data_IF_593028279606
#
_entry.id   IF_593028279606
#
_cell.length_a   1.000
_cell.length_b   1.000
_cell.length_c   1.000
_cell.angle_alpha   90.00
_cell.angle_beta   90.00
_cell.angle_gamma   90.00
#
_symmetry.space_group_name_H-M   'P 1'
#
loop_
_entity.id
_entity.type
_entity.pdbx_description
1 polymer ?
#
# COMPACT_ATOMS: atom_id res chain seq x y z
N UNK A 1 48.18 37.18 16.37
CA UNK A 1 48.54 36.92 15.32
C UNK A 1 47.78 35.38 14.56
N UNK A 2 47.07 35.42 14.46
CA UNK A 2 46.76 34.17 13.42
C UNK A 2 45.48 34.38 12.51
N UNK A 3 46.01 35.04 11.19
CA UNK A 3 45.53 35.34 10.50
C UNK A 3 44.62 34.39 9.53
N UNK A 4 43.40 33.70 9.91
CA UNK A 4 43.21 32.97 8.99
C UNK A 4 42.57 33.58 7.58
N UNK A 5 43.45 33.18 6.29
CA UNK A 5 43.40 33.16 5.30
C UNK A 5 41.72 33.49 4.58
N UNK A 6 41.56 34.64 4.30
CA UNK A 6 40.68 34.61 3.25
C UNK A 6 40.78 33.90 2.04
N UNK A 7 40.25 33.16 1.18
CA UNK A 7 40.40 32.87 0.12
C UNK A 7 39.49 33.60 -0.66
N UNK A 8 40.29 34.24 -1.79
CA UNK A 8 39.73 35.37 -2.71
C UNK A 8 39.01 34.35 -4.10
N UNK A 9 37.91 34.07 -3.64
CA UNK A 9 37.34 33.17 -5.05
C UNK A 9 35.78 32.80 -4.89
N UNK A 10 34.40 33.52 -3.91
CA UNK A 10 33.27 33.38 -3.63
C UNK A 10 32.53 34.75 -3.59
N UNK A 11 33.01 35.55 -4.36
CA UNK A 11 32.15 36.54 -4.31
C UNK A 11 30.90 35.92 -5.77
N UNK A 12 30.10 36.03 -5.49
CA UNK A 12 28.92 35.49 -6.40
C UNK A 12 28.75 36.50 -7.43
N UNK A 13 29.20 36.27 -8.87
CA UNK A 13 28.88 36.84 -9.52
C UNK A 13 27.33 37.48 -9.97
N UNK A 14 26.84 39.31 -10.26
CA UNK A 14 26.38 39.57 -9.97
C UNK A 14 24.66 38.92 -10.37
N UNK A 15 24.57 37.61 -11.18
CA UNK A 15 23.84 37.41 -11.34
C UNK A 15 23.46 36.39 -10.79
N UNK A 16 24.13 35.26 -10.29
CA UNK A 16 24.16 34.49 -9.10
C UNK A 16 23.72 35.01 -7.95
N UNK A 17 23.78 35.93 -7.92
CA UNK A 17 23.40 36.65 -6.79
C UNK A 17 21.96 37.04 -6.56
N UNK A 18 21.69 37.77 -7.63
CA UNK A 18 20.45 37.90 -7.95
C UNK A 18 19.45 36.76 -8.54
N UNK A 19 20.03 35.57 -9.14
CA UNK A 19 19.17 34.66 -8.76
C UNK A 19 18.91 33.90 -7.45
N UNK A 20 19.39 33.90 -6.66
CA UNK A 20 19.75 33.54 -5.37
C UNK A 20 18.73 34.25 -4.59
N UNK A 21 18.73 35.72 -4.23
CA UNK A 21 17.73 36.59 -4.36
C UNK A 21 16.45 36.21 -4.93
N UNK A 22 16.04 36.31 -6.33
CA UNK A 22 14.93 35.74 -6.42
C UNK A 22 14.35 33.79 -6.22
N UNK A 23 15.30 32.94 -5.74
CA UNK A 23 14.93 31.54 -5.54
C UNK A 23 14.63 31.82 -3.32
N UNK A 24 15.15 32.92 -3.01
CA UNK A 24 14.45 32.46 -1.84
C UNK A 24 13.74 34.05 -1.67
N UNK A 25 13.08 34.66 -2.53
CA UNK A 25 11.64 35.42 -2.64
C UNK A 25 10.71 34.47 -3.03
N UNK A 26 10.63 33.78 -3.41
CA UNK A 26 9.81 32.82 -4.06
C UNK A 26 9.95 31.29 -3.16
N UNK A 27 10.72 31.38 -2.25
CA UNK A 27 10.72 30.41 -1.10
C UNK A 27 9.71 30.91 0.30
N UNK A 28 10.05 32.26 0.02
CA UNK A 28 9.70 32.84 1.53
C UNK A 28 8.73 34.05 1.22
N UNK A 29 8.21 34.07 0.11
CA UNK A 29 6.63 34.51 -0.40
C UNK A 29 6.88 36.27 -0.30
N UNK A 30 5.01 36.71 -0.44
CA UNK A 30 5.62 38.01 -0.35
C UNK A 30 6.07 38.79 0.57
N UNK A 31 6.22 38.08 2.09
CA UNK A 31 6.88 38.76 3.17
C UNK A 31 8.28 39.09 3.06
N UNK A 32 9.20 38.47 2.08
CA UNK A 32 10.41 39.21 1.96
C UNK A 32 10.73 40.09 0.43
N UNK A 33 9.89 40.49 -0.32
CA UNK A 33 9.88 41.85 -1.05
C UNK A 33 10.94 42.44 -0.50
N UNK A 34 10.60 43.14 0.75
CA UNK A 34 11.78 44.10 1.12
C UNK A 34 12.97 43.96 1.26
N UNK A 35 13.33 42.73 0.91
CA UNK A 35 14.48 41.83 1.42
C UNK A 35 15.21 41.45 -0.10
N UNK A 36 14.47 40.48 -0.70
CA UNK A 36 15.14 40.22 -2.13
C UNK A 36 14.72 41.14 -3.06
N UNK A 37 13.62 41.94 -2.86
CA UNK A 37 13.39 42.83 -4.47
C UNK A 37 11.85 42.30 -4.68
N UNK A 38 11.68 42.86 -6.29
CA UNK A 38 10.26 42.53 -6.72
C UNK A 38 10.35 41.40 -8.22
N UNK A 39 9.69 40.88 -8.35
CA UNK A 39 9.85 39.65 -9.02
C UNK A 39 9.27 40.29 -10.41
N UNK A 40 9.44 40.22 -11.58
CA UNK A 40 9.38 39.97 -13.25
C UNK A 40 8.55 38.99 -14.24
N UNK A 41 7.80 39.00 -15.02
CA UNK A 41 7.50 38.14 -15.77
C UNK A 41 6.76 36.64 -15.25
N UNK A 42 7.35 35.83 -15.62
CA UNK A 42 6.46 34.39 -15.17
C UNK A 42 6.77 34.54 -14.25
N UNK A 43 7.92 34.72 -13.09
CA UNK A 43 7.88 34.64 -12.01
C UNK A 43 6.78 35.12 -11.20
N UNK A 44 6.33 36.44 -11.59
CA UNK A 44 4.73 36.48 -11.18
C UNK A 44 3.74 35.72 -10.72
N UNK A 45 3.64 34.80 -11.53
CA UNK A 45 2.46 33.92 -11.88
C UNK A 45 3.06 32.90 -11.33
N UNK A 46 4.12 32.67 -10.66
CA UNK A 46 4.89 31.24 -10.02
C UNK A 46 4.70 32.09 -8.19
N UNK A 47 5.21 33.38 -8.11
CA UNK A 47 4.79 33.51 -6.79
C UNK A 47 3.23 33.30 -5.97
N UNK A 48 2.25 33.67 -7.17
CA UNK A 48 1.01 33.85 -6.84
C UNK A 48 0.41 32.53 -6.56
N UNK A 49 1.02 31.56 -7.65
CA UNK A 49 0.63 30.06 -7.80
C UNK A 49 1.12 29.25 -5.90
N UNK A 50 2.54 29.74 -6.02
CA UNK A 50 2.78 29.13 -4.40
C UNK A 50 1.92 30.25 -3.16
N UNK A 51 1.93 31.36 -3.57
CA UNK A 51 1.12 31.90 -1.83
C UNK A 51 -0.70 31.68 -2.22
N UNK A 52 -1.08 31.11 -3.62
CA UNK A 52 -2.50 30.51 -3.13
C UNK A 52 -2.58 29.01 -2.34
N UNK A 53 -1.68 28.67 -2.53
CA UNK A 53 -1.17 27.22 -1.83
C UNK A 53 -0.69 27.19 -0.47
N UNK A 54 0.34 27.85 0.09
CA UNK A 54 0.77 27.83 0.47
C UNK A 54 0.88 29.24 2.02
N UNK A 55 0.54 30.37 1.70
CA UNK A 55 0.30 31.60 2.29
C UNK A 55 -0.80 31.46 2.90
N UNK A 56 -1.83 30.61 2.70
CA UNK A 56 -2.95 30.77 2.92
C UNK A 56 -3.85 30.56 5.05
N UNK A 57 -2.67 29.72 5.50
CA UNK A 57 -2.81 29.30 6.72
C UNK A 57 -2.43 30.97 7.73
N UNK A 58 -1.88 32.16 7.05
CA UNK A 58 -1.32 33.46 7.65
C UNK A 58 -2.25 33.70 7.99
N UNK A 59 -3.36 34.11 8.02
CA UNK A 59 -4.42 35.23 8.50
C UNK A 59 -4.90 35.32 9.90
N UNK A 60 -4.66 33.82 10.88
CA UNK A 60 -5.72 34.00 11.94
C UNK A 60 -4.75 33.73 12.75
N UNK A 61 -3.61 34.26 13.65
CA UNK A 61 -3.46 34.89 14.89
C UNK A 61 -2.63 36.14 14.97
N UNK A 62 -2.94 36.76 16.14
CA UNK A 62 -2.41 37.73 16.61
C UNK A 62 -1.42 38.50 16.13
N UNK A 63 -1.33 40.26 16.23
CA UNK A 63 -2.29 41.26 17.25
C UNK A 63 -1.90 42.55 17.19
N UNK A 64 -2.00 43.68 16.85
CA UNK A 64 -1.79 44.96 17.32
C UNK A 64 -0.82 46.18 16.96
N UNK A 65 -0.74 47.15 16.49
CA UNK A 65 -0.37 48.16 16.16
C UNK A 65 -0.80 48.98 15.09
N UNK A 66 -1.81 50.13 14.92
CA UNK A 66 -1.70 51.32 14.95
C UNK A 66 -0.78 51.87 13.89
N UNK A 67 -1.44 52.33 12.77
CA UNK A 67 -1.70 53.49 11.69
C UNK A 67 -2.19 53.79 10.66
N UNK A 68 -3.16 54.27 9.97
CA UNK A 68 -3.74 55.38 9.64
C UNK A 68 -3.83 55.34 8.08
N UNK A 69 -4.52 55.31 7.48
CA UNK A 69 -4.98 55.76 5.92
C UNK A 69 -4.23 55.47 4.47
N UNK A 70 -4.91 54.47 3.55
CA UNK A 70 -6.25 55.32 2.69
C UNK A 70 -6.47 54.25 1.91
N UNK A 71 -7.56 53.65 1.79
CA UNK A 71 -8.90 53.62 0.75
C UNK A 71 -7.60 52.44 -0.66
N UNK A 72 -8.53 51.29 -0.46
CA UNK A 72 -9.17 50.88 -1.61
C UNK A 72 -9.83 49.30 -1.02
N UNK A 73 -10.89 49.24 -1.16
CA UNK A 73 -12.08 47.84 -1.73
C UNK A 73 -11.96 46.44 -1.06
N UNK A 74 -12.13 46.54 0.47
CA UNK A 74 -12.46 45.17 1.29
C UNK A 74 -13.62 44.30 0.07
N UNK A 75 -12.71 43.61 -0.73
CA UNK A 75 -13.72 42.37 -0.80
C UNK A 75 -13.73 41.18 0.11
N UNK A 76 -14.15 40.92 1.22
CA UNK A 76 -14.43 39.66 2.10
C UNK A 76 -15.14 39.00 1.36
N UNK A 77 -15.13 38.45 0.62
CA UNK A 77 -15.80 36.84 -0.34
C UNK A 77 -15.89 36.15 0.44
N UNK A 78 -16.89 35.69 0.90
CA UNK A 78 -17.61 34.21 1.76
C UNK A 78 -16.92 33.26 0.79
N UNK A 79 -17.07 31.87 1.12
CA UNK A 79 -16.70 30.89 0.89
C UNK A 79 -17.59 30.07 -0.52
N UNK A 80 -17.52 30.47 -1.78
CA UNK A 80 -18.23 30.83 -2.63
C UNK A 80 -17.64 30.63 -4.33
N UNK A 81 -16.43 31.60 -3.98
CA UNK A 81 -15.74 31.51 -5.42
C UNK A 81 -14.18 30.62 -4.92
N UNK A 82 -14.56 29.33 -5.00
CA UNK A 82 -13.13 28.34 -4.89
C UNK A 82 -12.76 27.51 -5.65
N UNK A 83 -13.42 26.69 -6.52
CA UNK A 83 -13.75 26.29 -8.00
C UNK A 83 -13.13 26.79 -8.97
N UNK A 84 -13.29 27.92 -9.74
CA UNK A 84 -12.70 28.79 -11.31
C UNK A 84 -11.31 29.21 -10.39
N UNK A 85 -10.91 29.67 -9.32
CA UNK A 85 -9.68 29.97 -8.95
C UNK A 85 -8.61 28.91 -9.03
N UNK A 86 -8.72 27.93 -8.69
CA UNK A 86 -8.25 26.16 -8.56
C UNK A 86 -8.02 25.67 -9.73
N UNK A 87 -8.99 25.59 -10.55
CA UNK A 87 -8.74 25.27 -12.01
C UNK A 87 -7.56 26.31 -12.88
N UNK A 88 -7.68 27.28 -12.77
CA UNK A 88 -6.64 28.18 -12.90
C UNK A 88 -5.54 28.12 -12.46
N UNK A 89 -5.49 27.91 -11.50
CA UNK A 89 -3.71 27.86 -10.52
C UNK A 89 -3.32 26.78 -11.17
N UNK A 90 -4.15 25.33 -10.83
CA UNK A 90 -3.65 24.48 -11.73
C UNK A 90 -3.13 24.05 -13.22
N UNK A 91 -4.18 25.04 -14.16
CA UNK A 91 -3.18 25.50 -15.21
C UNK A 91 -1.92 26.25 -15.16
N UNK A 92 -2.25 27.03 -14.41
CA UNK A 92 -0.84 28.18 -14.03
C UNK A 92 0.20 27.52 -13.60
N UNK A 93 0.05 26.57 -12.72
CA UNK A 93 1.11 25.12 -12.45
C UNK A 93 1.82 24.63 -13.56
N UNK A 94 1.00 24.21 -14.11
CA UNK A 94 1.94 22.94 -15.59
C UNK A 94 2.64 24.06 -16.61
N UNK A 95 2.23 25.26 -16.75
CA UNK A 95 2.81 26.25 -17.16
C UNK A 95 4.30 26.48 -17.30
N UNK A 96 4.29 26.51 -15.11
CA UNK A 96 5.34 27.49 -14.88
C UNK A 96 6.59 26.56 -13.73
N UNK A 97 5.98 25.17 -13.68
CA UNK A 97 6.76 24.20 -13.15
C UNK A 97 7.57 23.08 -14.18
N UNK A 98 8.53 22.46 -13.66
CA UNK A 98 8.42 20.75 -14.30
C UNK A 98 7.53 19.70 -13.90
N UNK A 99 7.25 18.75 -14.80
CA UNK A 99 5.87 17.41 -13.95
C UNK A 99 6.46 17.15 -12.80
N UNK A 100 7.66 16.99 -12.56
CA UNK A 100 8.10 16.11 -11.05
C UNK A 100 7.70 17.30 -10.11
N UNK A 101 7.84 18.48 -10.02
CA UNK A 101 7.22 19.41 -9.33
C UNK A 101 6.01 19.63 -8.94
N UNK A 102 5.26 19.48 -10.04
CA UNK A 102 4.15 19.91 -10.61
C UNK A 102 3.34 18.67 -9.49
N UNK A 103 3.94 17.46 -9.09
CA UNK A 103 3.12 16.36 -8.54
C UNK A 103 3.00 16.39 -7.39
N UNK A 104 4.53 17.22 -6.39
CA UNK A 104 4.68 17.70 -5.51
C UNK A 104 3.76 18.32 -4.51
N UNK A 105 3.87 19.81 -5.88
CA UNK A 105 2.55 20.67 -5.40
C UNK A 105 1.19 20.01 -5.68
N UNK A 106 0.99 19.63 -6.33
CA UNK A 106 -0.59 18.91 -6.38
C UNK A 106 -0.74 17.87 -5.19
N UNK A 107 0.02 17.09 -4.72
CA UNK A 107 0.19 16.56 -3.52
C UNK A 107 -0.21 17.57 -2.39
N UNK A 108 0.69 18.47 -2.24
CA UNK A 108 0.17 19.60 -0.86
C UNK A 108 -0.33 20.01 -0.99
N UNK A 109 -1.52 20.62 -2.23
CA UNK A 109 -2.20 21.33 -2.53
C UNK A 109 -3.96 20.38 -2.37
N UNK A 110 -3.61 18.65 -2.33
CA UNK A 110 -4.41 17.93 -2.17
C UNK A 110 -4.81 17.95 -0.39
N UNK A 111 -3.74 18.05 -0.15
CA UNK A 111 -3.96 18.06 1.74
C UNK A 111 -4.03 19.39 2.11
N UNK A 112 -3.67 20.54 1.78
CA UNK A 112 -4.27 21.76 1.70
C UNK A 112 -5.44 22.21 1.33
N UNK A 113 -5.69 22.58 0.32
CA UNK A 113 -6.84 23.15 -0.16
C UNK A 113 -8.30 22.26 -0.04
N UNK A 114 -8.52 21.14 0.76
CA UNK A 114 -9.15 20.16 0.84
C UNK A 114 -9.56 19.66 -0.10
N UNK A 115 -8.94 18.80 -0.76
CA UNK A 115 -9.29 17.60 -1.91
C UNK A 115 -11.26 17.30 -1.72
N UNK A 116 -11.24 17.18 -0.26
CA UNK A 116 -12.74 16.63 -0.11
C UNK A 116 -14.11 17.52 -0.75
N UNK A 117 -14.03 18.23 -1.40
CA UNK A 117 -14.91 19.48 -2.37
C UNK A 117 -14.33 19.06 -3.31
N UNK A 118 -13.03 19.31 -4.22
CA UNK A 118 -13.20 19.25 -5.39
C UNK A 118 -13.26 17.81 -6.09
N UNK A 119 -13.10 16.88 -5.24
CA UNK A 119 -13.21 15.60 -5.93
C UNK A 119 -15.32 15.19 -5.51
N UNK A 120 -15.57 16.21 -5.19
CA UNK A 120 -17.37 16.22 -5.62
C UNK A 120 -17.93 16.84 -7.31
N UNK A 121 -16.73 17.48 -7.87
CA UNK A 121 -16.56 17.94 -9.18
C UNK A 121 -16.21 16.95 -10.32
N UNK A 122 -17.35 16.46 -11.08
CA UNK A 122 -17.16 15.15 -11.52
C UNK A 122 -15.87 15.48 -12.84
N UNK A 123 -15.81 16.97 -13.03
CA UNK A 123 -14.70 17.46 -14.06
C UNK A 123 -13.36 17.90 -13.88
N UNK A 124 -13.40 17.43 -12.57
CA UNK A 124 -11.89 17.76 -12.19
C UNK A 124 -11.52 16.55 -11.82
N UNK A 125 -12.22 15.56 -11.50
CA UNK A 125 -11.75 13.69 -11.16
C UNK A 125 -11.26 13.46 -12.28
N UNK A 126 -11.43 13.84 -13.83
CA UNK A 126 -10.66 13.51 -15.21
C UNK A 126 -9.31 13.77 -15.36
N UNK A 127 -9.05 14.87 -14.85
CA UNK A 127 -7.92 15.83 -14.66
C UNK A 127 -6.80 15.54 -13.81
N UNK A 128 -6.98 14.55 -12.65
CA UNK A 128 -6.28 14.19 -12.11
C UNK A 128 -5.60 12.69 -12.48
N UNK A 129 -4.19 12.79 -12.17
CA UNK A 129 -3.37 11.43 -12.45
C UNK A 129 -4.07 10.50 -11.22
N UNK A 130 -4.64 9.37 -11.75
CA UNK A 130 -4.90 8.06 -10.80
C UNK A 130 -3.60 7.23 -10.16
N UNK A 131 -3.48 7.86 -8.97
CA UNK A 131 -2.57 6.97 -8.07
C UNK A 131 -3.59 6.13 -6.83
N UNK A 132 -2.78 5.54 -6.05
CA UNK A 132 -3.12 4.55 -5.44
C UNK A 132 -3.31 5.27 -3.84
N UNK A 133 -3.57 6.54 -3.79
CA UNK A 133 -3.56 7.27 -2.30
C UNK A 133 -4.63 8.18 -2.72
N UNK A 134 -4.96 8.83 -3.91
CA UNK A 134 -6.48 9.18 -4.60
C UNK A 134 -7.33 8.19 -4.42
N UNK A 135 -7.19 6.97 -4.59
CA UNK A 135 -7.85 5.82 -4.26
C UNK A 135 -8.17 5.88 -3.19
N UNK A 136 -7.44 5.42 -2.27
CA UNK A 136 -7.61 5.67 -0.92
C UNK A 136 -8.63 6.79 -0.15
N UNK A 137 -7.94 7.78 -0.38
CA UNK A 137 -8.85 8.81 -0.29
C UNK A 137 -10.38 8.98 -0.77
N UNK A 138 -10.35 8.09 -1.98
CA UNK A 138 -12.02 8.61 -2.79
C UNK A 138 -12.99 7.43 -2.06
N UNK A 139 -12.41 6.19 -1.37
CA UNK A 139 -13.17 5.43 -0.40
C UNK A 139 -12.88 5.80 1.05
N UNK A 140 -12.96 6.51 1.21
CA UNK A 140 -12.56 7.31 2.67
C UNK A 140 -14.31 8.13 2.02
N UNK A 141 -13.68 9.30 1.07
CA UNK A 141 -15.06 9.71 0.69
C UNK A 141 -16.64 8.92 -0.06
N UNK A 142 -16.50 7.33 0.03
CA UNK A 142 -17.32 7.10 -0.75
C UNK A 142 -18.87 7.25 -0.05
N UNK A 143 -19.15 7.07 1.12
CA UNK A 143 -20.50 7.59 1.73
C UNK A 143 -20.70 8.99 2.03
N UNK A 144 -20.24 10.13 1.47
CA UNK A 144 -20.51 11.39 1.96
C UNK A 144 -20.34 11.75 0.10
N UNK A 145 -20.16 11.18 -1.07
CA UNK A 145 -20.46 11.75 -2.54
C UNK A 145 -21.54 11.80 -2.73
N UNK A 146 -22.32 12.49 -3.58
CA UNK A 146 -23.40 12.45 -4.39
C UNK A 146 -23.37 11.03 -5.52
N UNK A 147 -24.15 10.98 -6.16
CA UNK A 147 -23.98 9.57 -6.73
C UNK A 147 -23.35 9.57 -7.39
N UNK A 148 -23.70 11.16 -8.55
CA UNK A 148 -22.89 11.91 -9.68
C UNK A 148 -21.49 11.55 -9.96
N UNK A 149 -21.13 11.96 -8.58
CA UNK A 149 -19.58 11.89 -8.14
C UNK A 149 -18.85 10.84 -8.03
N UNK A 150 -19.96 9.85 -7.35
CA UNK A 150 -20.02 8.48 -6.88
C UNK A 150 -19.12 7.56 -8.27
N UNK A 151 -19.81 7.48 -9.52
CA UNK A 151 -19.28 6.84 -10.85
C UNK A 151 -18.74 7.65 -11.30
N UNK A 152 -18.21 8.66 -11.58
CA UNK A 152 -16.61 9.67 -11.60
C UNK A 152 -15.68 8.77 -10.61
N UNK A 153 -15.87 8.43 -9.40
CA UNK A 153 -14.63 8.25 -8.63
C UNK A 153 -14.76 6.15 -8.92
N UNK A 154 -15.70 5.33 -9.08
CA UNK A 154 -16.02 4.33 -9.88
C UNK A 154 -14.58 4.16 -10.80
N UNK A 155 -15.05 5.16 -11.93
CA UNK A 155 -14.30 5.43 -13.46
C UNK A 155 -12.65 5.56 -12.83
N UNK A 156 -12.75 6.39 -11.83
CA UNK A 156 -10.83 6.69 -11.87
C UNK A 156 -10.04 5.46 -11.11
N UNK A 157 -11.00 4.93 -10.20
CA UNK A 157 -10.93 3.99 -9.24
C UNK A 157 -9.96 2.48 -10.27
N UNK A 158 -11.45 2.51 -11.19
CA UNK A 158 -11.40 0.86 -12.16
C UNK A 158 -9.74 1.38 -12.82
N UNK A 159 -9.42 2.67 -13.24
CA UNK A 159 -8.41 2.61 -14.28
C UNK A 159 -7.29 2.38 -13.18
N UNK A 160 -7.26 2.93 -12.40
CA UNK A 160 -5.86 2.17 -11.02
C UNK A 160 -5.52 0.61 -10.78
N UNK A 161 -7.24 0.45 -11.01
CA UNK A 161 -7.51 -0.84 -10.50
C UNK A 161 -6.45 -1.74 -11.66
N UNK A 162 -7.19 -1.74 -13.09
CA UNK A 162 -6.83 -2.42 -13.89
C UNK A 162 -5.24 -2.51 -14.38
N UNK A 163 -4.80 -0.59 -14.00
CA UNK A 163 -3.44 -0.63 -14.14
C UNK A 163 -2.86 -1.13 -13.57
N UNK A 164 -2.72 -1.65 -12.22
CA UNK A 164 -2.68 -2.75 -11.18
C UNK A 164 -2.41 -4.32 -11.40
N UNK A 165 -4.16 -4.39 -11.65
CA UNK A 165 -3.94 -5.72 -12.47
C UNK A 165 -3.00 -6.35 -13.68
N UNK A 166 -2.84 -5.36 -14.91
CA UNK A 166 -1.94 -5.56 -15.97
C UNK A 166 -0.81 -5.76 -15.50
N UNK A 167 0.10 -5.06 -14.52
CA UNK A 167 1.22 -5.28 -14.24
C UNK A 167 1.46 -6.85 -12.84
N UNK A 168 0.28 -6.93 -12.31
CA UNK A 168 0.77 -7.31 -11.13
C UNK A 168 0.49 -8.77 -11.23
N UNK A 169 -1.01 -9.19 -11.81
CA UNK A 169 -1.42 -10.39 -12.37
C UNK A 169 -0.78 -11.71 -12.62
N UNK A 170 -0.06 -11.34 -13.67
CA UNK A 170 0.91 -12.17 -14.36
C UNK A 170 1.82 -12.62 -13.50
N UNK A 171 2.36 -12.36 -13.21
CA UNK A 171 4.02 -12.58 -12.09
C UNK A 171 3.17 -13.27 -10.84
N UNK A 172 1.72 -12.64 -10.20
CA UNK A 172 1.09 -13.56 -9.13
C UNK A 172 1.24 -15.29 -9.73
N UNK A 173 0.21 -14.68 -10.59
CA UNK A 173 -0.68 -16.41 -11.34
C UNK A 173 0.94 -17.19 -11.25
N UNK A 174 1.74 -16.87 -12.05
CA UNK A 174 2.77 -17.45 -12.50
C UNK A 174 3.70 -18.39 -11.30
N UNK A 175 3.51 -17.46 -10.52
CA UNK A 175 4.53 -17.76 -9.39
C UNK A 175 4.11 -18.49 -8.14
N UNK A 176 2.23 -18.48 -7.81
CA UNK A 176 1.63 -18.87 -6.94
C UNK A 176 1.19 -20.13 -7.75
N UNK A 177 1.08 -20.31 -8.99
CA UNK A 177 0.79 -21.54 -9.52
C UNK A 177 1.84 -22.45 -9.66
N UNK A 178 2.96 -21.70 -9.99
CA UNK A 178 4.47 -22.88 -9.94
C UNK A 178 4.93 -23.39 -8.77
N UNK A 179 3.70 -22.41 -7.21
CA UNK A 179 4.16 -23.27 -6.36
C UNK A 179 3.09 -23.88 -6.35
N UNK A 180 1.84 -24.21 -6.07
CA UNK A 180 0.69 -24.84 -6.20
C UNK A 180 1.46 -26.65 -7.04
N UNK A 181 1.59 -26.29 -8.04
CA UNK A 181 1.97 -27.57 -8.72
C UNK A 181 3.39 -28.34 -8.16
N UNK A 182 4.61 -27.44 -7.16
CA UNK A 182 5.08 -27.89 -6.81
C UNK A 182 5.01 -28.35 -5.53
N UNK A 183 3.95 -27.84 -4.55
CA UNK A 183 2.86 -28.19 -3.04
C UNK A 183 2.98 -29.35 -3.64
N UNK A 184 1.90 -29.79 -4.49
CA UNK A 184 1.04 -31.05 -5.02
C UNK A 184 1.73 -31.64 -5.20
N UNK A 185 1.95 -33.05 -4.09
CA UNK A 185 2.83 -34.28 -3.82
C UNK A 185 1.87 -35.43 -4.66
N UNK A 186 2.20 -36.38 -5.24
CA UNK A 186 1.52 -37.88 -5.64
C UNK A 186 2.84 -38.59 -5.37
N UNK A 187 2.06 -39.87 -5.33
CA UNK A 187 2.92 -41.34 -4.77
C UNK A 187 3.13 -42.04 -5.87
N UNK A 188 2.94 -41.28 -7.26
CA UNK A 188 2.85 -42.22 -8.53
C UNK A 188 2.79 -40.68 -9.38
N UNK A 189 4.02 -40.93 -9.83
CA UNK A 189 4.39 -39.75 -10.69
C UNK A 189 4.95 -40.50 -12.18
N UNK A 190 4.25 -40.33 -13.34
CA UNK A 190 3.57 -40.83 -13.98
C UNK A 190 4.97 -40.81 -15.23
N UNK A 191 5.99 -39.35 -15.20
CA UNK A 191 7.45 -39.43 -15.85
C UNK A 191 8.48 -39.70 -14.83
N UNK A 192 9.74 -39.52 -15.51
CA UNK A 192 10.75 -39.85 -14.36
C UNK A 192 11.29 -38.36 -13.73
N UNK A 193 10.98 -37.13 -15.08
CA UNK A 193 10.77 -35.85 -14.26
C UNK A 193 10.69 -35.27 -13.46
N UNK A 194 9.09 -35.96 -13.37
CA UNK A 194 8.71 -35.60 -12.05
C UNK A 194 8.85 -35.81 -10.49
N UNK A 195 9.76 -36.84 -10.44
CA UNK A 195 10.14 -37.62 -9.59
C UNK A 195 11.03 -36.40 -8.54
N UNK A 196 10.68 -36.27 -6.86
CA UNK A 196 11.24 -36.03 -6.22
C UNK A 196 12.58 -36.94 -5.74
N UNK A 197 13.46 -36.87 -6.45
CA UNK A 197 14.85 -38.24 -6.02
C UNK A 197 15.05 -38.04 -4.70
N UNK A 198 15.63 -36.97 -4.21
CA UNK A 198 15.77 -36.85 -2.80
C UNK A 198 15.29 -37.50 -1.95
N UNK A 199 13.79 -36.95 -2.22
CA UNK A 199 12.94 -37.43 -0.88
C UNK A 199 12.93 -38.75 -1.34
N UNK A 200 12.45 -39.37 -2.64
CA UNK A 200 12.27 -40.93 -2.99
C UNK A 200 13.24 -41.37 -2.17
N UNK A 201 14.43 -40.97 -1.96
CA UNK A 201 16.04 -42.03 -1.48
C UNK A 201 15.77 -41.79 -0.21
N UNK A 202 15.39 -40.87 0.41
CA UNK A 202 15.26 -40.42 2.12
C UNK A 202 14.46 -41.63 2.63
N UNK A 203 12.74 -41.40 1.64
CA UNK A 203 12.07 -42.44 2.42
C UNK A 203 12.33 -43.80 2.21
N UNK A 204 12.98 -44.37 1.10
CA UNK A 204 13.64 -46.11 0.35
C UNK A 204 14.69 -46.32 1.19
N UNK A 205 15.65 -45.74 2.18
CA UNK A 205 16.81 -45.78 2.77
C UNK A 205 16.74 -47.30 3.61
N UNK A 206 15.46 -47.44 3.87
CA UNK A 206 15.17 -48.63 4.83
C UNK A 206 15.78 -49.88 3.66
N UNK A 207 15.62 -49.72 2.16
CA UNK A 207 15.19 -50.74 1.04
C UNK A 207 16.71 -51.01 0.51
N UNK A 208 17.97 -50.00 1.04
CA UNK A 208 19.26 -49.96 1.03
C UNK A 208 19.69 -51.72 0.21
N UNK A 209 20.14 -51.40 -0.83
CA UNK A 209 21.17 -53.50 -1.04
C UNK A 209 22.42 -52.98 -1.06
N UNK A 210 23.17 -53.42 0.31
CA UNK A 210 24.51 -53.29 -0.17
C UNK A 210 25.37 -53.71 -0.85
N UNK A 211 25.21 -55.14 -1.35
CA UNK A 211 25.52 -56.38 -2.24
C UNK A 211 25.69 -55.08 -3.95
N UNK A 212 24.74 -54.49 -4.19
CA UNK A 212 24.52 -53.34 -5.49
C UNK A 212 24.54 -52.55 -5.40
N UNK A 213 24.90 -51.92 -4.05
CA UNK A 213 25.04 -50.41 -4.01
C UNK A 213 23.91 -49.29 -3.79
N UNK A 214 22.91 -50.07 -3.99
CA UNK A 214 21.74 -49.26 -4.92
C UNK A 214 20.30 -49.50 -3.94
N UNK A 215 19.54 -48.56 -3.77
CA UNK A 215 18.14 -48.14 -2.96
C UNK A 215 17.46 -48.47 -4.23
N UNK A 216 16.32 -48.99 -3.54
CA UNK A 216 15.55 -50.04 -4.59
C UNK A 216 14.08 -49.00 -4.08
N UNK A 217 13.83 -48.02 -4.93
CA UNK A 217 12.13 -47.18 -4.86
C UNK A 217 11.05 -48.18 -4.95
N UNK A 218 10.49 -48.31 -3.69
CA UNK A 218 9.06 -48.74 -3.45
C UNK A 218 8.48 -47.66 -3.57
N UNK A 219 8.41 -46.53 -2.81
CA UNK A 219 7.32 -45.45 -2.82
C UNK A 219 8.38 -44.47 -3.33
N UNK A 220 7.78 -44.16 -4.75
CA UNK A 220 8.08 -43.19 -5.41
C UNK A 220 7.20 -41.99 -4.37
N UNK A 221 8.28 -40.82 -5.05
CA UNK A 221 7.75 -39.14 -4.61
C UNK A 221 8.16 -38.34 -5.52
N UNK A 222 6.74 -37.73 -5.71
CA UNK A 222 6.40 -37.00 -7.38
C UNK A 222 6.02 -35.38 -6.91
N UNK A 223 5.93 -34.89 -8.06
CA UNK A 223 5.47 -33.78 -7.93
C UNK A 223 3.84 -34.06 -8.88
N UNK A 224 2.52 -33.77 -8.46
CA UNK A 224 1.23 -33.90 -8.79
C UNK A 224 1.45 -32.69 -10.23
N UNK A 225 1.70 -33.03 -11.24
CA UNK A 225 1.24 -31.89 -12.24
C UNK A 225 -0.67 -32.21 -12.50
N UNK A 226 -1.03 -31.38 -12.35
CA UNK A 226 -2.22 -30.23 -12.59
C UNK A 226 -3.49 -31.32 -11.82
N UNK A 227 -3.78 -31.23 -10.64
CA UNK A 227 -4.68 -31.74 -9.91
C UNK A 227 -6.06 -31.12 -10.25
N UNK A 228 -7.04 -31.21 -10.69
CA UNK A 228 -8.12 -30.52 -11.07
C UNK A 228 -8.96 -30.47 -9.94
N UNK A 229 -8.70 -29.72 -8.64
CA UNK A 229 -9.33 -29.46 -7.68
C UNK A 229 -8.77 -28.58 -6.78
N UNK A 230 -9.18 -27.84 -5.59
CA UNK A 230 -8.28 -26.72 -4.62
C UNK A 230 -7.68 -27.67 -4.01
N UNK A 231 -6.42 -26.84 -4.14
CA UNK A 231 -4.91 -27.37 -3.58
C UNK A 231 -4.96 -27.04 -2.22
N UNK A 232 -5.86 -25.54 -2.44
CA UNK A 232 -4.66 -24.93 -0.89
C UNK A 232 -6.58 -24.34 -1.11
N UNK A 233 -6.49 -23.83 0.64
CA UNK A 233 -7.05 -22.51 1.32
C UNK A 233 -6.67 -21.48 1.42
N UNK A 234 -7.13 -20.24 0.57
CA UNK A 234 -6.30 -18.22 1.45
C UNK A 234 -7.39 -17.83 1.96
N UNK A 235 -7.17 -17.16 3.14
CA UNK A 235 -8.39 -16.40 4.04
C UNK A 235 -7.25 -15.01 3.73
N UNK A 236 -7.34 -13.86 3.32
CA UNK A 236 -7.32 -12.67 3.10
C UNK A 236 -7.93 -11.91 4.29
N UNK A 237 -7.82 -11.50 5.40
CA UNK A 237 -7.80 -10.70 6.49
C UNK A 237 -7.88 -9.29 6.31
N UNK A 238 -8.02 -8.43 6.11
CA UNK A 238 -7.85 -7.22 5.72
C UNK A 238 -8.21 -5.89 6.52
N UNK A 239 -7.27 -5.15 7.20
CA UNK A 239 -8.03 -4.04 8.10
C UNK A 239 -8.47 -3.03 7.35
N UNK A 240 -9.03 -1.95 7.67
CA UNK A 240 -10.15 -0.90 7.10
C UNK A 240 -9.74 0.39 7.60
N UNK A 241 -8.95 0.09 8.71
CA UNK A 241 -8.17 1.40 9.55
C UNK A 241 -7.75 2.64 8.27
N UNK A 242 -7.60 3.70 8.86
CA UNK A 242 -7.36 4.79 7.82
C UNK A 242 -5.81 4.76 7.76
N UNK A 243 -5.27 4.53 8.12
CA UNK A 243 -3.64 3.89 8.06
C UNK A 243 -3.76 2.81 7.06
N UNK A 244 -4.48 2.08 6.67
CA UNK A 244 -4.32 1.02 5.93
C UNK A 244 -4.93 0.96 4.57
N UNK A 245 -5.09 2.55 3.84
CA UNK A 245 -6.25 2.43 3.21
C UNK A 245 -5.26 2.11 1.97
N UNK A 246 -4.02 2.38 1.36
CA UNK A 246 -3.49 1.46 0.30
C UNK A 246 -3.23 0.29 0.39
N UNK A 247 -3.31 -0.55 1.17
CA UNK A 247 -2.82 -1.93 1.56
C UNK A 247 -4.47 -2.63 1.50
N UNK A 248 -5.57 -1.70 1.94
CA UNK A 248 -6.67 -2.11 1.10
C UNK A 248 -6.77 -2.67 -0.63
N UNK A 249 -5.77 -1.72 -1.01
CA UNK A 249 -6.29 -1.52 -2.51
C UNK A 249 -5.57 -2.83 -3.11
N UNK A 250 -3.88 -2.22 -2.77
CA UNK A 250 -3.19 -4.01 -3.30
C UNK A 250 -3.79 -5.17 -2.62
N UNK A 251 -4.01 -5.09 -1.37
CA UNK A 251 -5.26 -6.21 -0.62
C UNK A 251 -6.66 -7.16 -1.88
N UNK A 252 -7.19 -5.70 -2.33
CA UNK A 252 -8.16 -6.10 -3.04
C UNK A 252 -8.02 -6.49 -4.57
N UNK A 253 -6.92 -5.97 -5.04
CA UNK A 253 -6.36 -6.74 -6.66
C UNK A 253 -5.60 -8.31 -6.26
N UNK A 254 -4.87 -8.40 -5.16
CA UNK A 254 -4.59 -9.65 -5.29
C UNK A 254 -5.25 -10.55 -4.70
N UNK A 255 -6.46 -10.13 -3.94
CA UNK A 255 -7.38 -10.70 -3.68
C UNK A 255 -8.26 -11.20 -4.84
N UNK A 256 -8.60 -10.80 -5.47
CA UNK A 256 -9.22 -10.88 -7.29
C UNK A 256 -8.48 -11.69 -7.88
N UNK A 257 -6.96 -11.26 -8.23
CA UNK A 257 -5.66 -12.16 -8.98
C UNK A 257 -6.27 -13.97 -8.20
N UNK A 258 -5.97 -13.72 -7.28
CA UNK A 258 -5.71 -14.80 -6.06
C UNK A 258 -7.30 -16.01 -6.73
N UNK A 259 -8.53 -15.31 -6.58
CA UNK A 259 -9.50 -16.23 -6.67
C UNK A 259 -9.24 -16.37 -8.08
N UNK A 260 -8.78 -16.04 -9.21
CA UNK A 260 -8.91 -16.00 -10.66
C UNK A 260 -8.20 -17.72 -10.74
N UNK A 261 -7.35 -18.05 -9.47
CA UNK A 261 -6.55 -19.13 -9.99
C UNK A 261 -7.20 -20.26 -9.17
N UNK A 262 -7.99 -21.41 -9.91
CA UNK A 262 -8.71 -22.49 -10.14
C UNK A 262 -8.42 -23.47 -8.67
N UNK A 263 -6.55 -23.23 -8.42
CA UNK A 263 -6.52 -24.20 -8.01
C UNK A 263 -6.24 -23.72 -6.36
N UNK A 264 -6.70 -22.55 -6.29
CA UNK A 264 -7.04 -21.81 -4.59
C UNK A 264 -8.42 -21.72 -4.54
N UNK A 265 -8.57 -21.59 -3.06
CA UNK A 265 -10.01 -21.12 -3.14
C UNK A 265 -10.08 -19.98 -1.91
N UNK A 266 -10.10 -18.97 -2.82
CA UNK A 266 -9.48 -18.07 -2.09
C UNK A 266 -11.19 -17.02 -1.23
N UNK A 267 -10.76 -16.95 0.09
CA UNK A 267 -11.86 -16.02 1.19
C UNK A 267 -11.50 -14.79 1.39
N UNK A 268 -12.16 -13.54 1.10
CA UNK A 268 -11.84 -12.26 1.30
C UNK A 268 -12.61 -11.46 2.54
N UNK A 269 -11.83 -11.44 3.68
CA UNK A 269 -12.49 -10.86 4.69
C UNK A 269 -12.22 -9.55 5.24
N UNK A 270 -12.80 -8.33 5.57
CA UNK A 270 -12.57 -7.19 5.52
C UNK A 270 -12.79 -6.53 7.05
N UNK A 271 -12.18 -5.97 7.70
CA UNK A 271 -12.64 -5.58 9.29
C UNK A 271 -12.45 -4.36 9.56
N UNK A 272 -13.28 -3.74 10.44
CA UNK A 272 -12.91 -2.41 11.22
C UNK A 272 -12.88 -2.84 12.55
N UNK A 273 -14.62 -2.44 13.43
CA UNK A 273 -15.31 -2.89 14.32
C UNK A 273 -15.69 -3.74 14.08
N UNK A 274 -16.93 -4.13 12.64
CA UNK A 274 -17.44 -5.35 12.25
C UNK A 274 -16.75 -6.44 11.20
N UNK A 275 -17.23 -7.12 10.98
CA UNK A 275 -16.80 -8.08 10.26
C UNK A 275 -17.46 -8.33 9.41
N UNK A 276 -16.77 -8.45 7.70
CA UNK A 276 -17.45 -8.21 6.52
C UNK A 276 -17.00 -9.05 5.56
N UNK A 277 -17.83 -10.23 5.09
CA UNK A 277 -17.06 -11.14 3.80
C UNK A 277 -17.29 -10.27 3.04
N UNK A 278 -16.30 -10.46 1.81
CA UNK A 278 -16.34 -9.99 0.63
C UNK A 278 -15.60 -10.93 -0.70
N UNK A 279 -16.25 -12.41 0.04
CA UNK A 279 -15.34 -13.39 -0.66
C UNK A 279 -16.50 -13.48 -2.57
N UNK A 280 -17.64 -13.24 -1.90
CA UNK A 280 -18.79 -13.21 -3.19
C UNK A 280 -18.37 -12.24 -4.33
N UNK A 281 -17.66 -10.87 -4.05
CA UNK A 281 -17.09 -9.97 -4.53
C UNK A 281 -16.24 -9.75 -5.15
N UNK A 282 -15.00 -11.02 -4.93
CA UNK A 282 -13.47 -11.16 -5.35
C UNK A 282 -13.81 -10.99 -7.33
N UNK A 283 -14.54 -11.44 -7.89
CA UNK A 283 -15.25 -11.20 -9.11
C UNK A 283 -14.41 -9.75 -9.74
N UNK A 284 -15.06 -8.66 -9.30
CA UNK A 284 -14.71 -7.18 -9.44
C UNK A 284 -13.86 -6.61 -8.34
N UNK A 285 -12.59 -6.11 -8.28
CA UNK A 285 -11.48 -5.41 -7.18
C UNK A 285 -12.37 -4.17 -6.73
N UNK A 286 -13.03 -3.22 -8.34
CA UNK A 286 -13.64 -2.01 -7.67
C UNK A 286 -15.00 -2.41 -6.85
N UNK A 287 -15.77 -4.18 -6.91
CA UNK A 287 -16.60 -3.85 -6.31
C UNK A 287 -16.12 -3.85 -4.40
N UNK A 288 -15.30 -4.95 -4.37
CA UNK A 288 -14.12 -5.07 -3.26
C UNK A 288 -14.13 -3.81 -2.72
N UNK A 289 -13.55 -3.15 -3.37
CA UNK A 289 -13.08 -1.58 -2.89
C UNK A 289 -14.25 -0.69 -2.43
N UNK A 290 -15.21 -0.92 -3.12
CA UNK A 290 -16.34 -0.01 -2.99
C UNK A 290 -17.19 -0.93 -1.33
N UNK A 291 -17.07 -1.96 -1.72
CA UNK A 291 -17.48 -2.75 -0.43
C UNK A 291 -17.07 -2.21 0.96
N UNK A 292 -15.84 -1.39 1.02
CA UNK A 292 -15.10 -1.49 2.17
C UNK A 292 -15.27 0.09 3.09
N UNK A 293 -15.21 0.04 4.15
CA UNK A 293 -15.43 1.42 4.91
C UNK A 293 -14.37 2.00 5.60
N UNK A 294 -13.52 2.41 5.13
CA UNK A 294 -12.00 2.92 5.92
C UNK A 294 -12.86 4.32 6.79
N UNK A 295 -11.93 3.26 8.14
CA UNK A 295 -12.66 4.66 8.99
C UNK A 295 -13.50 3.57 10.21
N UNK A 296 -13.03 3.69 11.86
CA UNK A 296 -13.57 2.96 12.48
C UNK A 296 -12.54 2.73 13.76
N UNK A 297 -12.53 1.76 14.98
CA UNK A 297 -11.61 1.12 15.54
C UNK A 297 -11.44 0.16 15.02
N UNK A 298 -10.33 -0.94 15.73
CA UNK A 298 -10.17 -2.38 14.86
C UNK A 298 -10.27 -3.32 16.03
N UNK A 299 -11.25 -4.04 15.48
CA UNK A 299 -11.14 -5.77 16.58
C UNK A 299 -10.69 -6.70 15.70
N UNK A 300 -9.40 -7.01 15.53
CA UNK A 300 -8.56 -7.86 15.07
C UNK A 300 -8.92 -9.56 15.64
N UNK A 301 -9.35 -9.83 16.55
CA UNK A 301 -9.59 -10.80 17.66
C UNK A 301 -10.68 -11.08 16.92
N UNK A 302 -11.33 -10.40 16.88
CA UNK A 302 -13.13 -10.77 15.96
C UNK A 302 -12.83 -11.59 14.59
N UNK A 303 -12.34 -10.60 13.94
CA UNK A 303 -11.71 -11.05 12.52
C UNK A 303 -11.02 -12.25 12.28
N UNK A 304 -9.95 -12.74 13.39
CA UNK A 304 -9.51 -13.61 13.54
C UNK A 304 -10.67 -14.92 13.55
N UNK A 305 -11.34 -14.50 14.53
CA UNK A 305 -12.65 -15.66 15.45
C UNK A 305 -13.62 -16.26 14.13
N UNK A 306 -13.74 -14.76 13.10
CA UNK A 306 -14.91 -15.15 11.93
C UNK A 306 -13.89 -16.05 10.55
N UNK A 307 -12.58 -15.54 10.49
CA UNK A 307 -11.81 -16.48 9.71
C UNK A 307 -11.52 -18.16 10.05
N UNK A 308 -11.24 -18.26 10.96
CA UNK A 308 -11.51 -19.66 11.90
C UNK A 308 -12.70 -20.68 11.75
N UNK A 309 -13.52 -19.32 11.29
CA UNK A 309 -14.65 -20.41 11.01
C UNK A 309 -15.32 -21.04 9.45
N UNK A 310 -13.88 -20.12 8.39
CA UNK A 310 -13.98 -20.13 7.24
C UNK A 310 -13.01 -21.44 6.84
N UNK A 311 -12.08 -21.35 7.93
CA UNK A 311 -11.24 -22.98 7.30
C UNK A 311 -11.52 -24.10 7.87
N UNK A 312 -11.85 -24.71 6.50
CA UNK A 312 -11.52 -26.16 6.74
C UNK A 312 -10.96 -27.27 7.22
N UNK A 313 -9.60 -26.93 6.14
CA UNK A 313 -8.39 -27.31 6.32
C UNK A 313 -7.36 -27.36 6.77
N UNK A 314 -7.11 -27.11 8.14
CA UNK A 314 -5.88 -26.40 8.30
C UNK A 314 -4.69 -26.11 8.07
N UNK A 315 -3.89 -27.40 7.84
CA UNK A 315 -2.81 -27.68 7.37
C UNK A 315 -2.59 -27.52 5.87
N UNK A 316 -4.08 -27.18 5.13
CA UNK A 316 -4.24 -26.92 3.35
C UNK A 316 -4.38 -25.13 3.31
N UNK A 317 -4.57 -24.99 4.37
CA UNK A 317 -4.94 -23.11 5.07
C UNK A 317 -3.95 -22.00 4.95
N UNK A 318 -3.88 -21.78 4.00
CA UNK A 318 -2.94 -20.16 4.65
C UNK A 318 -3.49 -18.80 5.29
N UNK A 319 -3.67 -18.57 6.39
CA UNK A 319 -4.32 -16.94 6.78
C UNK A 319 -2.83 -15.78 6.44
N UNK A 320 -3.27 -14.67 5.99
CA UNK A 320 -2.79 -13.46 5.50
C UNK A 320 -3.73 -12.44 6.61
N UNK A 321 -3.20 -12.18 7.29
CA UNK A 321 -3.90 -10.77 8.44
C UNK A 321 -2.97 -9.40 7.60
N UNK A 322 -3.74 -8.63 7.14
CA UNK A 322 -3.04 -7.48 6.79
C UNK A 322 -3.46 -6.36 7.71
N UNK A 323 -2.91 -5.50 8.61
CA UNK A 323 -3.49 -4.72 9.77
C UNK A 323 -1.88 -4.51 10.58
N UNK A 324 -1.65 -3.14 11.21
CA UNK A 324 -0.77 -2.36 11.99
C UNK A 324 -0.97 -3.09 13.35
N UNK A 325 -1.39 -4.06 13.80
CA UNK A 325 -1.31 -4.98 15.02
C UNK A 325 -2.21 -4.19 15.95
N UNK A 326 -2.72 -3.11 15.66
CA UNK A 326 -3.38 -1.91 16.65
C UNK A 326 -4.66 -2.53 17.05
N UNK A 327 -4.58 -3.46 17.78
CA UNK A 327 -6.02 -3.92 18.92
C UNK A 327 -6.36 -3.66 19.48
N UNK A 328 -7.82 -2.99 19.11
CA UNK A 328 -8.85 -2.37 20.07
C UNK A 328 -9.97 -3.38 20.68
N UNK A 329 -9.57 -4.24 20.14
CA UNK A 329 -10.38 -6.20 21.21
C UNK A 329 -9.69 -6.31 22.38
N UNK A 330 -9.79 -7.84 22.65
CA UNK A 330 -9.17 -8.70 23.74
C UNK A 330 -7.74 -8.97 22.96
N UNK A 331 -6.43 -8.45 23.17
CA UNK A 331 -5.17 -8.93 22.40
C UNK A 331 -5.07 -10.13 23.84
N UNK A 332 -4.87 -10.73 24.64
CA UNK A 332 -5.45 -12.22 24.74
C UNK A 332 -5.76 -13.19 24.42
N UNK A 333 -6.89 -13.14 23.80
CA UNK A 333 -7.61 -13.47 23.00
C UNK A 333 -7.04 -13.58 21.57
N UNK A 334 -6.77 -12.45 20.93
CA UNK A 334 -6.11 -12.40 19.56
C UNK A 334 -4.91 -13.16 19.60
N UNK A 335 -3.93 -13.50 20.59
CA UNK A 335 -2.59 -14.16 20.38
C UNK A 335 -3.00 -15.56 21.00
N UNK A 336 -3.91 -15.94 21.50
CA UNK A 336 -4.79 -17.64 22.06
C UNK A 336 -4.94 -18.05 20.56
N UNK A 337 -6.12 -17.41 20.03
CA UNK A 337 -6.77 -17.51 18.59
C UNK A 337 -5.57 -18.12 17.32
N UNK A 338 -4.25 -16.95 16.95
CA UNK A 338 -3.27 -17.56 16.48
C UNK A 338 -2.62 -18.34 16.95
N UNK A 339 -2.48 -18.72 18.01
CA UNK A 339 -1.66 -20.16 18.57
C UNK A 339 -2.66 -21.43 18.29
N UNK A 340 -3.64 -21.21 18.71
CA UNK A 340 -4.67 -22.33 18.53
C UNK A 340 -4.50 -23.05 17.20
N UNK A 341 -4.70 -21.56 16.24
CA UNK A 341 -4.69 -21.57 14.63
C UNK A 341 -3.29 -22.39 13.60
N UNK A 342 -2.03 -22.02 14.52
CA UNK A 342 -1.02 -22.40 14.19
C UNK A 342 -0.70 -23.56 14.56
N UNK A 343 -1.26 -24.26 15.63
CA UNK A 343 -1.37 -25.47 16.18
C UNK A 343 -1.88 -26.16 15.19
N UNK A 344 -3.44 -25.92 14.86
CA UNK A 344 -3.83 -26.67 14.03
C UNK A 344 -2.89 -27.17 12.77
N UNK A 345 -2.05 -25.88 12.23
CA UNK A 345 -1.35 -26.50 10.83
C UNK A 345 -1.56 -25.13 10.23
N UNK A 346 -2.64 -24.33 10.34
CA UNK A 346 -2.77 -22.88 9.96
C UNK A 346 -1.31 -21.91 9.41
N UNK A 347 -0.59 -21.93 8.29
CA UNK A 347 0.16 -20.89 8.01
C UNK A 347 -0.72 -19.52 7.65
N UNK A 348 0.04 -18.74 9.25
CA UNK A 348 -0.66 -17.54 9.28
C UNK A 348 0.65 -16.52 9.14
N UNK A 349 0.28 -15.69 8.22
CA UNK A 349 1.60 -14.36 8.03
C UNK A 349 0.29 -13.58 8.21
N UNK A 350 1.39 -12.54 8.91
CA UNK A 350 1.17 -11.15 9.06
C UNK A 350 2.02 -10.09 8.29
N UNK A 351 1.01 -9.03 7.17
CA UNK A 351 2.00 -8.22 7.13
C UNK A 351 1.28 -6.46 7.63
N UNK A 352 2.14 -5.59 8.02
CA UNK A 352 2.02 -4.77 8.47
C UNK A 352 1.62 -3.61 8.31
N UNK A 353 2.00 -3.58 6.81
CA UNK A 353 1.53 -2.81 5.09
C UNK A 353 1.39 -3.68 3.98
N UNK A 354 1.01 -3.34 2.98
CA UNK A 354 1.21 -3.13 1.88
C UNK A 354 0.95 -2.56 1.33
N UNK A 355 2.28 -1.40 1.06
CA UNK A 355 2.51 -0.41 0.32
C UNK A 355 3.79 0.32 -0.33
N UNK A 356 4.11 0.87 -0.98
CA UNK A 356 5.20 1.07 -1.61
C UNK A 356 6.42 1.92 -0.82
N UNK A 357 5.40 2.72 0.67
CA UNK A 357 6.00 2.90 1.49
C UNK A 357 6.92 2.18 2.62
N UNK A 358 7.96 2.22 2.77
CA UNK A 358 8.25 0.77 3.64
C UNK A 358 8.57 1.22 5.22
N UNK A 359 8.03 2.48 5.88
CA UNK A 359 7.59 2.32 7.36
C UNK A 359 6.57 2.52 8.17
N UNK A 360 6.08 0.69 8.15
CA UNK A 360 5.16 0.92 8.94
C UNK A 360 4.89 1.78 10.22
N UNK A 361 4.10 2.24 10.56
CA UNK A 361 3.86 2.61 11.91
C UNK A 361 2.61 1.06 12.42
N UNK A 362 3.67 0.10 13.66
CA UNK A 362 2.81 -0.64 13.81
C UNK A 362 3.27 -1.32 15.66
N UNK A 363 2.18 -2.07 16.58
CA UNK A 363 2.29 -2.53 17.58
C UNK A 363 3.48 -3.48 17.65
N UNK A 364 4.84 -2.92 18.02
CA UNK A 364 5.83 -4.02 18.41
C UNK A 364 5.47 -5.34 19.16
N UNK A 365 4.61 -4.82 20.10
CA UNK A 365 4.33 -5.35 21.60
C UNK A 365 3.49 -6.84 21.03
N UNK A 366 2.68 -6.99 20.20
CA UNK A 366 1.84 -7.36 19.44
C UNK A 366 2.75 -8.63 18.76
N UNK A 367 3.34 -7.88 17.58
CA UNK A 367 4.42 -7.95 16.51
C UNK A 367 5.36 -9.35 17.46
N UNK A 368 6.06 -8.57 18.30
CA UNK A 368 6.91 -9.58 19.04
C UNK A 368 5.99 -10.61 19.90
N UNK A 369 4.67 -10.24 20.13
CA UNK A 369 3.79 -11.80 20.58
C UNK A 369 3.74 -13.51 19.68
N UNK A 370 3.09 -12.38 18.29
CA UNK A 370 3.01 -13.28 17.03
C UNK A 370 4.45 -13.81 16.53
N UNK A 371 5.35 -13.37 16.74
CA UNK A 371 6.59 -13.71 16.30
C UNK A 371 7.42 -15.00 17.29
N UNK A 372 6.92 -14.78 18.58
CA UNK A 372 7.38 -15.90 19.56
C UNK A 372 6.38 -17.47 19.35
N UNK A 373 5.05 -17.26 18.67
CA UNK A 373 4.29 -18.18 18.25
C UNK A 373 4.79 -18.56 16.55
N UNK A 374 5.59 -18.61 16.17
CA UNK A 374 6.14 -19.09 14.95
C UNK A 374 5.84 -17.86 13.54
N UNK A 375 4.92 -17.18 14.12
CA UNK A 375 4.13 -16.06 13.02
C UNK A 375 4.70 -14.89 12.57
N UNK A 376 5.50 -14.76 11.91
CA UNK A 376 6.45 -13.44 11.19
C UNK A 376 5.47 -12.51 10.76
N UNK A 377 6.10 -10.86 11.24
CA UNK A 377 4.96 -10.27 10.82
C UNK A 377 6.25 -8.52 10.42
N UNK A 378 6.10 -8.54 8.98
CA UNK A 378 6.90 -7.56 8.57
C UNK A 378 6.30 -7.04 7.18
N UNK A 379 6.80 -5.58 7.09
CA UNK A 379 6.26 -5.12 5.93
C UNK A 379 6.39 -5.28 4.58
N UNK A 380 5.97 -5.39 3.85
CA UNK A 380 5.76 -6.63 2.27
C UNK A 380 5.83 -5.38 1.20
N UNK A 381 6.26 -5.10 0.44
CA UNK A 381 5.85 -4.30 -1.18
C UNK A 381 5.08 -5.27 -1.72
N UNK A 382 4.56 -4.09 -2.91
CA UNK A 382 3.60 -5.20 -3.83
C UNK A 382 4.17 -6.48 -4.40
N UNK A 383 4.91 -5.60 -5.04
CA UNK A 383 5.97 -7.06 -6.12
C UNK A 383 6.78 -8.21 -5.04
N UNK A 384 6.89 -7.69 -3.97
CA UNK A 384 6.76 -9.13 -3.30
C UNK A 384 5.96 -10.32 -2.87
N UNK A 385 4.92 -9.64 -3.13
CA UNK A 385 3.72 -10.13 -2.16
C UNK A 385 3.56 -11.47 -3.09
N UNK A 386 3.78 -11.50 -4.07
CA UNK A 386 3.58 -13.36 -5.30
C UNK A 386 4.52 -14.11 -4.15
N UNK A 387 5.56 -13.64 -4.48
CA UNK A 387 6.71 -14.89 -3.37
C UNK A 387 6.42 -15.05 -2.51
N UNK A 388 6.01 -14.45 -1.75
CA UNK A 388 5.68 -14.26 -0.24
C UNK A 388 4.22 -15.55 -0.38
N UNK A 389 2.87 -15.65 -0.71
CA UNK A 389 2.47 -16.07 -1.17
C UNK A 389 3.08 -18.02 -1.78
N UNK A 390 4.05 -17.55 -2.97
CA UNK A 390 4.36 -19.20 -2.85
C UNK A 390 5.17 -19.75 -1.90
N UNK A 391 5.99 -18.97 -0.76
CA UNK A 391 6.98 -19.26 0.11
C UNK A 391 5.33 -20.05 1.23
N UNK A 392 4.37 -19.57 1.43
CA UNK A 392 3.27 -19.88 2.57
C UNK A 392 2.35 -21.24 2.06
N UNK A 393 2.18 -20.52 0.66
CA UNK A 393 1.65 -22.09 0.05
C UNK A 393 2.42 -23.65 -0.19
N UNK A 394 3.45 -23.88 -0.35
CA UNK A 394 4.84 -24.41 -0.07
C UNK A 394 4.98 -25.45 1.35
N UNK A 395 4.68 -24.14 1.99
CA UNK A 395 4.84 -24.56 3.75
C UNK A 395 6.30 -24.48 3.68
N UNK A 396 7.24 -23.53 2.84
CA UNK A 396 8.59 -23.17 3.35
C UNK A 396 8.68 -22.41 4.66
N UNK A 397 9.61 -22.15 5.74
CA UNK A 397 9.90 -20.91 6.84
C UNK A 397 9.42 -19.79 5.99
N UNK A 398 8.92 -19.13 6.29
CA UNK A 398 8.87 -17.38 6.29
C UNK A 398 9.54 -16.71 6.79
N UNK A 399 9.48 -17.34 8.60
CA UNK A 399 10.78 -16.61 8.97
C UNK A 399 12.32 -16.33 8.14
N UNK A 400 12.57 -17.42 7.42
CA UNK A 400 13.73 -17.74 6.54
C UNK A 400 13.48 -16.63 5.53
N UNK A 401 12.58 -16.57 4.91
CA UNK A 401 11.86 -15.48 3.59
C UNK A 401 12.13 -14.70 4.00
N UNK A 402 11.35 -13.97 5.41
CA UNK A 402 12.04 -12.26 5.76
C UNK A 402 13.36 -12.18 6.16
N UNK A 403 13.97 -12.92 6.96
CA UNK A 403 15.40 -12.58 7.02
C UNK A 403 16.17 -12.22 5.80
N UNK A 404 15.99 -13.22 4.73
CA UNK A 404 16.61 -12.80 3.34
C UNK A 404 16.08 -11.46 2.98
N UNK A 405 14.75 -11.55 2.86
CA UNK A 405 14.76 -9.85 2.76
C UNK A 405 14.67 -8.69 3.07
N UNK A 406 15.08 -8.42 4.33
CA UNK A 406 15.72 -7.41 5.46
C UNK A 406 17.28 -7.46 5.02
N UNK A 407 18.05 -8.91 5.43
CA UNK A 407 18.95 -8.34 4.28
C UNK A 407 19.41 -7.94 3.25
N UNK A 408 18.11 -8.06 2.72
CA UNK A 408 18.55 -7.76 1.30
C UNK A 408 18.00 -5.73 0.99
N UNK A 409 17.10 -5.38 1.80
CA UNK A 409 16.65 -3.93 1.91
C UNK A 409 17.72 -3.25 2.36
N UNK A 410 18.93 -3.82 3.09
CA UNK A 410 19.95 -2.99 4.07
C UNK A 410 21.10 -2.75 3.35
N UNK A 411 21.14 -3.43 1.77
CA UNK A 411 22.07 -3.54 1.01
C UNK A 411 22.38 -2.38 -0.28
N UNK A 412 21.56 -1.73 -0.02
CA UNK A 412 21.45 -1.09 -1.47
C UNK A 412 21.52 0.90 -0.99
#
# INVERSE_FOLDING_TARGET
MNEQTAHPGDTPSPGEETERLRRWRLVLGGAAESACGGLAGGDTGMDAALAALYNRDGEGEGGGGDRGAQRSDRRSGGLGGSAPAVADWLGDIRGYFPSSVVRVMQTDAVERLGLQRMLMEPEMMEAVEPDVHLVGTLLSLSQVMPEAARESARAVVRSVVEDLERRLAQHTRSVVQGALDRSARTHRPRRVSDIDWDRTIRRNLAHYLPEYRTVVPQNLVGYARRSRGVQRDVVLAVDQSGSMAESVVYSGVFGAVLASIRALKTSMVVFDTSVVDLTDRLGDPVEVLFGTRLGGGTDINRALAYCQGLIARPQDSVLVLISDLYEGGVREEMVRRVASMTAAGVQVVVLLALSDEGAPSYSRENAAALAALGVPAFACTPDRFPDLMAAAVQGRSLKAWAEQEEGASDAV
#
